data_IF_505523567179
#
_entry.id   IF_505523567179
#
_cell.length_a   1.000
_cell.length_b   1.000
_cell.length_c   1.000
_cell.angle_alpha   90.00
_cell.angle_beta   90.00
_cell.angle_gamma   90.00
#
_symmetry.space_group_name_H-M   'P 1'
#
loop_
_entity.id
_entity.type
_entity.pdbx_description
1 polymer ?
#
# COMPACT_ATOMS: atom_id res chain seq x y z
N UNK A 1 -9.33 -29.30 17.54
CA UNK A 1 -10.33 -27.52 16.76
C UNK A 1 -10.68 -28.00 14.99
N UNK A 2 -12.36 -27.63 14.83
CA UNK A 2 -12.03 -27.86 13.24
C UNK A 2 -11.33 -26.79 12.33
N UNK A 3 -11.34 -27.04 11.15
CA UNK A 3 -10.38 -26.52 10.58
C UNK A 3 -11.17 -24.67 9.95
N UNK A 4 -12.33 -24.75 10.08
CA UNK A 4 -13.28 -23.51 10.32
C UNK A 4 -12.44 -22.31 11.10
N UNK A 5 -12.25 -22.97 12.03
CA UNK A 5 -11.40 -22.17 13.12
C UNK A 5 -10.21 -21.44 12.76
N UNK A 6 -9.41 -21.65 11.49
CA UNK A 6 -8.55 -21.28 11.58
C UNK A 6 -8.75 -19.95 10.48
N UNK A 7 -9.75 -19.79 9.79
CA UNK A 7 -10.46 -18.63 8.98
C UNK A 7 -11.15 -17.38 9.93
N UNK A 8 -11.02 -17.54 11.46
CA UNK A 8 -11.50 -16.31 12.37
C UNK A 8 -10.31 -15.64 12.70
N UNK A 9 -10.55 -14.43 12.69
CA UNK A 9 -9.82 -13.33 13.45
C UNK A 9 -9.26 -13.83 14.58
N UNK A 10 -8.29 -13.52 14.96
CA UNK A 10 -7.26 -14.09 16.33
C UNK A 10 -7.15 -16.13 15.98
N UNK A 11 -7.29 -16.79 15.23
CA UNK A 11 -7.37 -18.08 15.25
C UNK A 11 -6.08 -18.60 16.11
N UNK A 12 -4.62 -18.35 15.58
CA UNK A 12 -3.35 -18.35 16.17
C UNK A 12 -3.28 -17.95 17.22
N UNK A 13 -3.63 -17.23 18.59
CA UNK A 13 -4.25 -16.68 19.39
C UNK A 13 -4.48 -18.06 20.33
N UNK A 14 -5.95 -18.58 19.59
CA UNK A 14 -6.44 -19.36 20.03
C UNK A 14 -5.35 -20.79 20.26
N UNK A 15 -4.88 -21.01 18.95
CA UNK A 15 -4.40 -21.89 18.77
C UNK A 15 -2.51 -22.16 19.71
N UNK A 16 -2.17 -20.84 19.94
CA UNK A 16 -1.30 -20.81 21.11
C UNK A 16 -1.62 -20.86 22.61
N UNK A 17 -3.03 -20.66 22.54
CA UNK A 17 -3.50 -20.56 24.35
C UNK A 17 -3.72 -22.32 24.22
N UNK A 18 -4.35 -22.90 23.62
CA UNK A 18 -4.50 -24.56 23.16
C UNK A 18 -3.06 -25.24 23.48
N UNK A 19 -1.49 -24.75 22.78
CA UNK A 19 -0.55 -25.99 22.85
C UNK A 19 0.21 -25.22 23.77
N UNK A 20 -0.03 -24.05 24.28
CA UNK A 20 1.05 -23.51 25.57
C UNK A 20 0.99 -24.32 27.14
N UNK A 21 -0.71 -24.75 26.98
CA UNK A 21 -1.15 -24.89 28.24
C UNK A 21 -1.41 -23.90 29.46
N UNK A 22 -2.15 -24.24 29.99
CA UNK A 22 -2.38 -23.44 31.47
C UNK A 22 -0.45 -23.26 32.30
N UNK A 23 -0.32 -22.44 32.46
CA UNK A 23 0.82 -22.34 34.36
C UNK A 23 -0.13 -21.30 35.00
N UNK A 24 0.01 -22.04 36.11
CA UNK A 24 -1.10 -21.48 36.88
C UNK A 24 -2.40 -20.82 37.27
N UNK A 25 -3.22 -21.07 36.06
CA UNK A 25 -4.56 -21.07 35.22
C UNK A 25 -4.31 -19.96 34.22
N UNK A 26 -3.37 -19.39 33.77
CA UNK A 26 -2.82 -18.52 32.94
C UNK A 26 -2.03 -19.02 31.53
N UNK A 27 -2.93 -18.79 30.43
CA UNK A 27 -2.53 -19.08 29.19
C UNK A 27 -0.92 -17.98 28.21
N UNK A 28 0.35 -18.16 28.70
CA UNK A 28 1.14 -17.49 28.98
C UNK A 28 1.66 -17.19 27.53
N UNK A 29 1.44 -18.20 26.51
CA UNK A 29 1.55 -18.24 25.51
C UNK A 29 0.84 -17.36 24.41
N UNK A 30 -0.56 -17.23 25.24
CA UNK A 30 -1.30 -16.80 23.81
C UNK A 30 -1.71 -15.53 24.61
N UNK A 31 -0.68 -14.74 25.51
CA UNK A 31 -0.51 -13.50 26.04
C UNK A 31 0.22 -13.09 24.91
N UNK A 32 1.42 -13.98 25.07
CA UNK A 32 3.33 -13.44 24.54
C UNK A 32 2.65 -13.37 23.11
N UNK A 33 1.72 -13.95 22.31
CA UNK A 33 1.52 -14.08 20.86
C UNK A 33 0.49 -12.81 20.60
N UNK A 34 0.05 -12.13 21.23
CA UNK A 34 -1.27 -11.38 21.32
C UNK A 34 -0.59 -9.80 21.54
N UNK A 35 0.29 -10.26 22.73
CA UNK A 35 1.43 -8.54 22.99
C UNK A 35 2.26 -8.34 21.73
N UNK A 36 2.64 -9.90 21.31
CA UNK A 36 4.10 -9.79 20.54
C UNK A 36 3.20 -8.99 19.05
N UNK A 37 1.96 -9.26 18.96
CA UNK A 37 0.97 -9.09 17.66
C UNK A 37 0.77 -8.00 17.68
N UNK A 38 0.85 -7.13 18.59
CA UNK A 38 0.04 -5.66 19.33
C UNK A 38 1.50 -4.92 18.92
N UNK A 39 2.27 -5.33 18.87
CA UNK A 39 4.02 -4.51 19.04
C UNK A 39 3.82 -4.30 17.43
N UNK A 40 3.88 -5.76 16.62
CA UNK A 40 4.56 -5.37 15.54
C UNK A 40 3.27 -4.78 14.63
N UNK A 41 1.82 -5.12 15.11
CA UNK A 41 0.94 -3.95 14.03
C UNK A 41 1.61 -2.54 14.95
N UNK A 42 1.79 -1.96 15.81
CA UNK A 42 2.16 -0.60 15.79
C UNK A 42 3.55 0.15 15.39
N UNK A 43 4.19 -1.18 15.14
CA UNK A 43 5.91 -0.84 14.57
C UNK A 43 5.26 -0.30 13.25
N UNK A 44 4.60 -1.69 12.30
CA UNK A 44 4.21 -1.30 11.10
C UNK A 44 3.37 -0.52 10.70
N UNK A 45 2.32 0.10 11.90
CA UNK A 45 1.69 1.32 11.52
C UNK A 45 2.57 2.34 11.17
N UNK A 46 3.59 2.81 11.98
CA UNK A 46 4.26 3.64 12.18
C UNK A 46 5.09 3.98 11.20
N UNK A 47 5.57 2.69 10.78
CA UNK A 47 6.60 2.97 9.31
C UNK A 47 5.63 3.32 8.25
N UNK A 48 4.33 2.34 8.34
CA UNK A 48 3.27 3.18 7.15
C UNK A 48 3.17 4.50 6.90
N UNK A 49 3.00 5.17 8.26
CA UNK A 49 2.72 6.73 8.35
C UNK A 49 3.99 7.26 8.34
N UNK A 50 5.18 7.17 8.57
CA UNK A 50 6.33 7.28 7.62
C UNK A 50 6.69 7.27 6.23
N UNK A 51 6.14 6.31 5.98
CA UNK A 51 6.89 6.14 4.46
C UNK A 51 5.26 6.73 3.46
N UNK A 52 4.66 6.87 4.10
CA UNK A 52 2.98 6.65 2.62
C UNK A 52 2.62 8.43 2.58
N UNK A 53 3.36 9.07 4.09
CA UNK A 53 3.42 10.66 3.60
C UNK A 53 4.63 11.51 3.36
N UNK A 54 5.52 10.70 2.23
CA UNK A 54 6.11 11.05 1.79
C UNK A 54 5.76 11.30 -0.34
N UNK A 55 4.42 10.17 -0.22
CA UNK A 55 4.27 10.22 -1.66
C UNK A 55 3.42 12.09 -1.87
N UNK A 56 2.68 12.21 -1.05
CA UNK A 56 1.66 13.37 -1.07
C UNK A 56 2.81 14.82 -1.36
N UNK A 57 3.65 14.43 -0.62
CA UNK A 57 5.05 15.56 -0.19
C UNK A 57 5.60 15.29 -1.50
N UNK A 58 6.18 14.26 -2.13
CA UNK A 58 6.57 14.23 -3.56
C UNK A 58 6.18 14.94 -4.78
N UNK A 59 4.70 14.70 -4.60
CA UNK A 59 3.11 15.02 -5.58
C UNK A 59 2.98 16.17 -5.48
N UNK A 60 3.17 16.91 -4.40
CA UNK A 60 2.91 18.53 -4.08
C UNK A 60 4.07 18.78 -4.57
N UNK A 61 5.06 18.70 -4.40
CA UNK A 61 6.71 19.24 -5.05
C UNK A 61 6.75 19.16 -6.90
N UNK A 62 6.40 18.36 -7.15
CA UNK A 62 5.61 18.03 -8.98
C UNK A 62 4.54 18.73 -8.86
N UNK A 63 3.79 19.59 -8.31
CA UNK A 63 2.75 20.02 -8.36
C UNK A 63 1.53 19.36 -9.27
N UNK A 64 1.72 18.20 -8.99
CA UNK A 64 0.44 17.00 -8.99
C UNK A 64 -0.73 17.60 -8.02
N UNK A 65 -0.28 17.83 -6.46
CA UNK A 65 -0.90 18.00 -5.53
C UNK A 65 -1.23 20.04 -5.08
N UNK A 66 -2.49 19.84 -4.45
CA UNK A 66 -1.61 21.57 -3.52
C UNK A 66 -0.66 21.85 -3.12
N UNK A 67 0.13 22.93 -3.00
CA UNK A 67 1.33 23.22 -2.54
C UNK A 67 0.90 23.10 -0.96
N UNK A 68 0.18 23.07 -0.23
CA UNK A 68 0.00 23.27 1.33
C UNK A 68 0.17 21.29 1.46
N UNK A 69 -0.33 20.68 0.60
CA UNK A 69 0.13 19.25 1.13
C UNK A 69 1.90 19.42 1.52
N UNK A 70 2.33 19.90 0.60
CA UNK A 70 4.17 20.13 0.60
C UNK A 70 4.74 20.51 1.80
N UNK A 71 3.93 21.36 2.87
CA UNK A 71 4.73 22.15 4.13
C UNK A 71 5.09 20.79 4.70
N UNK A 72 6.09 20.94 5.28
CA UNK A 72 7.09 20.84 6.09
C UNK A 72 7.02 21.45 7.09
N UNK A 73 7.83 20.72 8.54
CA UNK A 73 8.01 21.27 9.72
C UNK A 73 9.51 22.28 9.55
N UNK A 74 9.62 23.18 9.93
CA UNK A 74 10.71 23.75 10.25
C UNK A 74 11.83 22.85 11.21
N UNK A 75 11.30 22.07 12.14
CA UNK A 75 12.73 21.53 12.97
C UNK A 75 12.54 19.86 12.95
N UNK A 76 11.33 18.96 11.98
CA UNK A 76 11.48 17.59 11.76
C UNK A 76 11.94 17.69 10.30
N UNK A 77 11.74 18.41 9.21
CA UNK A 77 10.86 18.41 7.96
C UNK A 77 10.08 17.26 7.37
N UNK A 78 9.57 16.82 8.27
CA UNK A 78 8.55 16.07 8.06
C UNK A 78 7.12 17.02 7.36
N UNK A 79 6.56 15.93 6.40
CA UNK A 79 5.19 16.52 5.82
C UNK A 79 3.79 16.45 7.09
N UNK A 80 3.89 17.54 8.06
CA UNK A 80 2.56 17.48 8.74
C UNK A 80 1.83 17.32 8.34
N UNK A 81 1.20 18.46 7.45
CA UNK A 81 -0.19 18.00 6.84
C UNK A 81 -0.64 16.95 5.93
N UNK A 82 0.40 16.61 5.04
CA UNK A 82 0.17 15.10 4.80
C UNK A 82 -0.11 13.52 5.66
N UNK A 83 0.77 13.78 7.06
CA UNK A 83 0.69 13.18 8.38
C UNK A 83 -0.68 13.59 8.49
N UNK A 84 -1.20 14.23 8.73
CA UNK A 84 -2.23 14.80 9.43
C UNK A 84 -3.89 14.02 8.54
N UNK A 85 -4.02 14.32 6.88
CA UNK A 85 -4.37 13.87 6.27
C UNK A 85 -3.95 12.38 5.84
N UNK A 86 -3.01 11.89 6.14
CA UNK A 86 -3.48 10.50 5.21
C UNK A 86 -4.54 9.53 6.98
N UNK A 87 -3.88 9.57 8.33
CA UNK A 87 -3.90 9.83 9.74
C UNK A 87 -5.75 10.24 9.77
N UNK A 88 -6.29 11.06 8.86
CA UNK A 88 -7.71 11.31 8.65
C UNK A 88 -8.52 10.46 7.94
N UNK A 89 -7.90 10.21 6.65
CA UNK A 89 -8.03 9.11 5.61
C UNK A 89 -8.45 7.68 6.14
N UNK A 90 -7.22 7.27 6.88
CA UNK A 90 -7.61 6.06 8.01
C UNK A 90 -8.24 5.97 9.17
N UNK A 91 -8.55 6.91 9.73
CA UNK A 91 -9.39 6.96 10.78
C UNK A 91 -11.16 6.92 10.53
N UNK A 92 -11.00 7.42 8.88
CA UNK A 92 -12.45 7.38 8.57
C UNK A 92 -12.16 5.99 8.23
N UNK A 93 -11.32 5.19 7.71
CA UNK A 93 -11.25 4.10 7.26
C UNK A 93 -11.88 3.00 7.97
N UNK A 94 -11.62 3.23 9.67
CA UNK A 94 -11.72 2.09 11.04
C UNK A 94 -13.07 1.55 10.89
N UNK A 95 -13.96 2.14 10.01
CA UNK A 95 -15.84 2.33 10.31
C UNK A 95 -16.44 0.94 9.35
N UNK A 96 -15.10 0.56 8.41
CA UNK A 96 -15.42 -0.38 7.40
C UNK A 96 -15.42 -2.35 7.82
N UNK A 97 -14.77 -1.91 8.82
CA UNK A 97 -14.16 -3.52 9.55
C UNK A 97 -13.07 -4.49 8.53
N UNK A 98 -12.21 -4.83 10.00
CA UNK A 98 -10.99 -5.28 9.03
C UNK A 98 -10.34 -6.14 8.26
N UNK A 99 -11.62 -7.35 7.86
CA UNK A 99 -11.25 -7.92 6.68
C UNK A 99 -11.69 -7.34 5.57
N UNK A 100 -12.83 -6.01 5.34
CA UNK A 100 -12.87 -5.20 3.99
C UNK A 100 -11.38 -4.67 4.12
N UNK A 101 -10.87 -4.20 4.89
CA UNK A 101 -9.74 -3.28 4.87
C UNK A 101 -9.10 -3.90 4.30
N UNK A 102 -8.60 -4.99 4.47
CA UNK A 102 -7.75 -5.57 3.94
C UNK A 102 -8.12 -6.34 2.45
N UNK A 103 -8.91 -6.63 2.29
CA UNK A 103 -9.41 -7.41 0.73
C UNK A 103 -9.21 -5.89 0.02
N UNK A 104 -10.00 -4.52 0.81
CA UNK A 104 -9.59 -3.11 -0.26
C UNK A 104 -7.80 -2.86 -0.51
N UNK A 105 -6.93 -3.28 0.52
CA UNK A 105 -5.78 -2.99 0.55
C UNK A 105 -4.88 -3.83 -0.37
N UNK A 106 -5.39 -5.27 -0.21
CA UNK A 106 -4.66 -6.08 -1.58
C UNK A 106 -4.89 -5.78 -3.01
N UNK A 107 -6.36 -5.27 -3.11
CA UNK A 107 -7.01 -4.60 -4.36
C UNK A 107 -5.78 -3.75 -4.79
N UNK A 108 -5.64 -2.55 -3.99
CA UNK A 108 -5.51 -1.38 -4.27
C UNK A 108 -3.88 -1.70 -5.10
N UNK A 109 -3.10 -1.94 -3.64
CA UNK A 109 -1.72 -2.55 -3.47
C UNK A 109 -1.86 -3.74 -4.69
N UNK A 110 -2.46 -4.59 -4.92
CA UNK A 110 -2.52 -5.49 -6.15
C UNK A 110 -2.50 -4.56 -7.97
N UNK A 111 -3.16 -3.36 -7.38
CA UNK A 111 -2.94 -2.94 -9.25
C UNK A 111 -1.68 -2.22 -9.04
N UNK A 112 -1.38 -1.79 -8.10
CA UNK A 112 0.01 -1.03 -8.38
C UNK A 112 0.81 -1.90 -8.36
N UNK A 113 0.87 -2.44 -7.69
CA UNK A 113 2.12 -3.69 -8.10
C UNK A 113 2.19 -4.42 -9.44
N UNK A 114 1.35 -4.49 -10.00
CA UNK A 114 0.92 -4.62 -11.26
C UNK A 114 1.44 -3.71 -12.51
N UNK A 115 1.04 -2.85 -12.02
CA UNK A 115 1.56 -1.13 -12.99
C UNK A 115 2.66 -1.09 -12.91
N UNK A 116 3.76 -1.36 -11.26
CA UNK A 116 5.14 -1.38 -11.29
C UNK A 116 5.51 -2.36 -12.43
N UNK A 117 5.31 -3.32 -12.67
CA UNK A 117 5.63 -4.90 -13.32
C UNK A 117 5.44 -4.23 -14.62
N UNK A 118 4.11 -3.70 -14.92
CA UNK A 118 4.42 -3.75 -16.77
C UNK A 118 5.13 -2.41 -16.89
N UNK A 119 5.22 -1.02 -15.87
CA UNK A 119 5.97 -0.43 -15.82
C UNK A 119 7.78 -0.78 -16.04
N UNK A 120 8.37 -1.76 -15.53
CA UNK A 120 9.62 -2.58 -15.81
C UNK A 120 9.61 -2.96 -16.77
N UNK A 121 8.72 -3.35 -17.71
CA UNK A 121 8.67 -4.16 -18.96
C UNK A 121 8.89 -2.72 -20.13
N UNK A 122 7.73 -1.65 -19.76
CA UNK A 122 8.18 -0.79 -20.54
C UNK A 122 8.95 -0.50 -20.72
N UNK A 123 9.81 0.14 -19.87
CA UNK A 123 10.58 0.49 -19.36
C UNK A 123 11.74 -0.27 -20.07
N UNK A 124 11.80 -1.86 -20.02
CA UNK A 124 13.04 -2.18 -20.54
C UNK A 124 13.30 -2.24 -22.26
N UNK A 125 11.75 -2.07 -22.89
CA UNK A 125 11.48 -2.17 -24.19
C UNK A 125 11.82 -0.45 -24.56
N UNK A 126 11.60 0.71 -24.01
CA UNK A 126 11.43 2.16 -24.53
C UNK A 126 12.56 2.78 -24.09
N UNK A 127 13.19 2.38 -23.27
CA UNK A 127 14.72 2.65 -23.14
C UNK A 127 15.61 1.43 -22.60
N UNK A 128 16.22 1.05 -23.31
CA UNK A 128 17.18 -0.28 -23.33
C UNK A 128 18.69 0.14 -22.54
N UNK A 129 18.93 1.40 -23.49
CA UNK A 129 20.39 2.06 -23.06
C UNK A 129 20.84 2.66 -21.49
N UNK A 130 19.59 2.46 -20.61
CA UNK A 130 19.81 3.35 -19.26
C UNK A 130 20.76 2.38 -18.38
N UNK A 131 21.17 3.18 -17.72
CA UNK A 131 22.71 2.47 -16.70
C UNK A 131 22.05 1.84 -15.55
N UNK A 132 21.95 0.29 -15.69
CA UNK A 132 20.95 0.06 -14.68
C UNK A 132 22.29 -0.45 -13.70
N UNK A 133 22.29 -0.38 -12.33
CA UNK A 133 23.33 -0.93 -11.47
C UNK A 133 22.76 -2.07 -10.82
N UNK A 134 21.34 -2.21 -11.27
CA UNK A 134 20.97 -3.70 -11.06
C UNK A 134 20.41 -4.30 -12.15
N UNK A 135 20.46 -5.59 -12.71
CA UNK A 135 19.84 -6.30 -13.71
C UNK A 135 18.97 -7.55 -13.38
N UNK A 136 18.02 -7.90 -13.35
CA UNK A 136 17.08 -9.09 -13.65
C UNK A 136 17.85 -10.08 -14.22
N UNK A 137 18.32 -10.82 -13.20
CA UNK A 137 18.79 -12.62 -14.05
C UNK A 137 17.95 -12.77 -15.38
N UNK A 138 17.90 -13.36 -16.57
CA UNK A 138 17.29 -13.94 -17.68
C UNK A 138 16.56 -13.03 -18.38
N UNK A 139 16.74 -11.51 -18.31
CA UNK A 139 16.56 -10.67 -20.03
C UNK A 139 15.37 -10.32 -19.38
N UNK A 140 14.81 -10.14 -20.85
CA UNK A 140 13.09 -9.65 -21.10
C UNK A 140 12.44 -10.60 -20.11
N UNK A 141 12.26 -12.10 -20.75
CA UNK A 141 11.51 -13.33 -20.23
C UNK A 141 12.03 -13.21 -18.59
N UNK A 142 13.13 -12.91 -17.92
CA UNK A 142 13.20 -13.21 -16.60
C UNK A 142 12.08 -12.47 -15.62
N UNK A 143 12.09 -10.88 -16.04
CA UNK A 143 11.39 -10.03 -15.52
C UNK A 143 9.73 -10.61 -16.36
N UNK A 144 9.30 -10.79 -16.90
CA UNK A 144 8.22 -11.41 -17.47
C UNK A 144 7.62 -11.62 -16.58
N UNK A 145 8.53 -13.44 -16.46
CA UNK A 145 8.35 -14.44 -15.40
C UNK A 145 8.17 -14.14 -14.28
N UNK A 146 8.84 -13.18 -13.26
CA UNK A 146 8.81 -12.46 -12.10
C UNK A 146 7.12 -11.64 -11.96
N UNK A 147 6.54 -11.14 -13.07
CA UNK A 147 5.52 -10.51 -12.50
C UNK A 147 4.42 -11.34 -12.53
N UNK A 148 4.37 -13.00 -13.06
CA UNK A 148 3.89 -13.77 -13.16
C UNK A 148 2.87 -14.31 -11.81
N UNK A 149 4.26 -14.53 -10.72
CA UNK A 149 4.42 -15.07 -9.66
C UNK A 149 3.37 -14.21 -8.70
N UNK A 150 3.21 -12.42 -8.92
CA UNK A 150 2.39 -11.65 -8.25
C UNK A 150 0.88 -11.99 -8.79
N UNK A 151 0.94 -11.88 -10.31
CA UNK A 151 0.02 -11.67 -10.96
C UNK A 151 -0.98 -12.85 -10.90
N UNK A 152 -0.31 -13.89 -10.39
CA UNK A 152 -1.42 -15.58 -9.84
C UNK A 152 -1.59 -15.04 -8.29
N UNK A 153 -0.76 -14.45 -7.52
CA UNK A 153 -1.15 -14.50 -6.45
C UNK A 153 -2.69 -13.65 -6.04
N UNK A 154 -2.24 -12.54 -7.40
CA UNK A 154 -3.37 -11.51 -7.08
C UNK A 154 -4.73 -12.05 -7.69
N UNK A 155 -4.47 -12.92 -8.57
CA UNK A 155 -5.98 -13.49 -9.25
C UNK A 155 -6.88 -14.19 -8.40
N UNK A 156 -6.03 -15.55 -7.51
CA UNK A 156 -6.41 -16.05 -6.46
C UNK A 156 -7.08 -15.06 -5.62
N UNK A 157 -5.99 -14.04 -5.03
CA UNK A 157 -6.98 -13.23 -3.90
C UNK A 157 -8.52 -12.92 -4.54
N UNK A 158 -8.21 -12.33 -6.07
CA UNK A 158 -9.52 -11.75 -6.32
C UNK A 158 -11.01 -12.84 -6.74
N UNK A 159 -10.53 -14.03 -7.04
CA UNK A 159 -11.26 -14.98 -7.03
C UNK A 159 -11.76 -15.13 -5.10
N UNK A 160 -11.31 -15.10 -4.48
CA UNK A 160 -11.95 -15.77 -2.67
C UNK A 160 -12.30 -14.24 -2.66
N UNK A 161 -11.84 -12.92 -3.07
CA UNK A 161 -12.35 -12.28 -2.27
C UNK A 161 -14.34 -12.06 -2.93
N UNK A 162 -14.76 -12.66 -3.88
CA UNK A 162 -16.32 -12.70 -4.70
C UNK A 162 -16.95 -12.81 -3.72
N UNK A 163 -16.92 -13.71 -2.23
CA UNK A 163 -17.85 -13.64 -1.36
C UNK A 163 -18.22 -12.72 -0.33
N UNK A 164 -16.94 -11.69 -0.58
CA UNK A 164 -17.56 -10.34 0.89
C UNK A 164 -17.70 -9.27 0.34
N UNK A 165 -19.70 -8.79 0.92
CA UNK A 165 -20.06 -7.44 0.59
C UNK A 165 -19.42 -6.15 1.37
N UNK A 166 -19.26 -5.17 0.72
CA UNK A 166 -19.37 -3.56 1.31
C UNK A 166 -20.36 -2.61 1.15
N UNK A 167 -21.52 -2.45 2.47
CA UNK A 167 -22.19 -1.65 2.18
C UNK A 167 -23.25 -2.38 1.14
N UNK A 168 -23.64 -3.33 1.17
CA UNK A 168 -24.55 -3.68 0.10
C UNK A 168 -24.00 -3.68 -1.23
N UNK A 169 -22.73 -3.31 -1.45
CA UNK A 169 -22.19 -3.97 -2.83
C UNK A 169 -21.16 -4.78 -2.60
N UNK A 170 -20.72 -5.45 -3.91
CA UNK A 170 -19.86 -6.68 -3.33
C UNK A 170 -18.77 -5.51 -3.70
N UNK A 171 -17.81 -5.93 -2.67
CA UNK A 171 -16.12 -5.52 -2.47
C UNK A 171 -15.43 -5.34 -3.31
N UNK A 172 -15.64 -5.86 -4.66
CA UNK A 172 -15.22 -5.74 -6.03
C UNK A 172 -15.39 -4.45 -6.56
N UNK A 173 -16.96 -4.14 -6.35
CA UNK A 173 -17.10 -2.91 -7.26
C UNK A 173 -16.60 -1.73 -6.74
N UNK A 174 -16.73 -1.82 -5.08
CA UNK A 174 -16.14 -0.80 -4.81
C UNK A 174 -14.63 -0.47 -4.32
N UNK A 175 -13.97 -1.26 -4.65
CA UNK A 175 -12.48 -1.09 -4.79
C UNK A 175 -12.51 -0.86 -6.29
N UNK A 176 -13.22 -1.30 -7.29
CA UNK A 176 -12.87 -1.01 -8.90
C UNK A 176 -13.20 0.63 -8.59
N UNK A 177 -14.75 1.24 -8.05
CA UNK A 177 -14.81 2.42 -8.24
C UNK A 177 -13.83 3.59 -7.33
N UNK A 178 -13.30 3.10 -6.43
CA UNK A 178 -11.59 3.63 -5.79
C UNK A 178 -10.95 3.98 -6.84
N UNK A 179 -10.20 2.40 -7.67
CA UNK A 179 -9.66 2.87 -8.65
C UNK A 179 -9.92 3.79 -9.74
N UNK A 180 -11.02 3.79 -10.25
CA UNK A 180 -11.72 4.64 -11.27
C UNK A 180 -11.62 5.94 -10.74
N UNK A 181 -12.03 6.33 -9.81
CA UNK A 181 -11.94 7.79 -8.98
C UNK A 181 -10.28 7.92 -8.86
N UNK A 182 -9.14 7.34 -8.43
CA UNK A 182 -7.90 7.53 -8.34
C UNK A 182 -7.25 7.83 -9.96
N UNK A 183 -7.99 7.34 -11.00
CA UNK A 183 -7.61 7.76 -12.12
C UNK A 183 -7.94 9.00 -12.75
N UNK A 184 -9.80 9.02 -12.36
CA UNK A 184 -10.46 10.52 -12.54
C UNK A 184 -9.26 11.22 -12.06
N UNK A 185 -9.14 11.65 -10.65
CA UNK A 185 -8.31 12.34 -10.16
C UNK A 185 -7.18 12.77 -10.67
N UNK A 186 -6.40 11.74 -10.83
CA UNK A 186 -5.04 11.93 -11.03
C UNK A 186 -4.96 12.95 -12.96
N UNK A 187 -6.46 12.40 -13.30
CA UNK A 187 -6.64 13.21 -14.84
C UNK A 187 -7.02 14.59 -14.49
N UNK A 188 -7.92 15.03 -13.63
CA UNK A 188 -8.27 16.03 -13.24
C UNK A 188 -6.58 17.17 -12.57
N UNK A 189 -6.17 16.11 -11.84
CA UNK A 189 -4.91 17.15 -11.49
C UNK A 189 -4.18 17.66 -12.54
N UNK A 190 -3.93 16.78 -13.76
CA UNK A 190 -3.07 16.72 -14.90
C UNK A 190 -3.46 18.21 -15.43
N UNK A 191 -4.96 18.44 -15.45
CA UNK A 191 -5.56 19.71 -16.07
C UNK A 191 -4.99 20.83 -15.73
N UNK A 192 -4.81 20.68 -14.13
CA UNK A 192 -4.37 21.95 -12.86
C UNK A 192 -2.93 21.78 -13.47
N UNK A 193 -1.57 20.95 -13.68
CA UNK A 193 -0.43 20.67 -14.21
C UNK A 193 -0.10 21.90 -15.34
N UNK A 194 -1.05 21.84 -16.38
CA UNK A 194 -0.37 22.52 -17.63
C UNK A 194 -0.23 24.52 -17.23
N UNK A 195 -0.89 24.93 -15.43
CA UNK A 195 -0.96 25.68 -15.07
C UNK A 195 0.36 26.53 -14.33
N UNK A 196 0.77 25.32 -14.07
CA UNK A 196 2.17 25.57 -12.90
C UNK A 196 3.36 25.64 -13.68
N UNK A 197 4.27 26.25 -13.74
CA UNK A 197 5.61 26.55 -13.88
C UNK A 197 6.80 25.51 -13.88
N UNK A 198 7.11 24.77 -14.21
CA UNK A 198 8.20 23.55 -13.77
C UNK A 198 9.00 24.39 -13.25
N UNK A 199 9.46 23.36 -11.81
CA UNK A 199 10.99 24.00 -11.17
C UNK A 199 11.80 23.33 -11.86
N UNK A 200 12.66 23.93 -12.26
CA UNK A 200 13.98 24.17 -13.06
C UNK A 200 14.91 23.52 -12.11
N UNK A 201 14.95 21.86 -12.68
CA UNK A 201 15.90 20.80 -11.91
C UNK A 201 16.98 21.07 -12.87
N UNK A 202 16.59 21.50 -14.35
CA UNK A 202 17.77 20.88 -15.51
C UNK A 202 19.00 22.29 -15.28
N UNK A 203 18.26 23.29 -15.00
CA UNK A 203 19.48 24.77 -14.53
C UNK A 203 20.40 24.85 -14.12
N UNK A 204 20.60 23.27 -12.78
CA UNK A 204 21.95 23.90 -11.81
C UNK A 204 22.86 22.15 -11.42
N UNK A 205 22.02 21.63 -12.53
CA UNK A 205 23.41 20.75 -13.01
C UNK A 205 24.62 20.83 -14.26
N UNK A 206 24.23 21.95 -14.75
CA UNK A 206 25.20 22.23 -15.46
C UNK A 206 25.83 23.14 -15.33
N UNK A 207 25.64 24.07 -13.75
CA UNK A 207 26.57 24.92 -12.82
C UNK A 207 27.49 24.53 -11.88
N UNK A 208 27.81 23.37 -11.91
CA UNK A 208 28.64 22.92 -10.75
C UNK A 208 29.66 21.54 -11.67
#
# INVERSE_FOLDING_TARGET
MPASTFGSDGAWAGVAGLVGGKFKGFEWLRFLIVLGGMMSAFGMFNALVLSYSRLPLAMARDGMLPKFLGKTSARSQAPWVAIIFCATCWALCLGLGFTRLVTLDIMLYGISLMLEFVTLVALRIREPQLKREFRVPGGLTGTILAGVLPLLLLSLAMVESEHESVLGMNGLAFGTLIIVAGFVVYGATGKLRKRLPQPRLAENAEAT
#
